data_IF_701993369275
#
_entry.id   IF_701993369275
#
_cell.length_a   1.000
_cell.length_b   1.000
_cell.length_c   1.000
_cell.angle_alpha   90.00
_cell.angle_beta   90.00
_cell.angle_gamma   90.00
#
_symmetry.space_group_name_H-M   'P 1'
#
loop_
_entity.id
_entity.type
_entity.pdbx_description
1 polymer ?
#
# COMPACT_ATOMS: atom_id res chain seq x y z
N UNK A 1 43.89 113.88 -50.41
CA UNK A 1 45.11 114.17 -51.13
C UNK A 1 44.86 113.63 -52.62
N UNK A 2 45.30 114.04 -53.96
CA UNK A 2 44.89 113.62 -55.30
C UNK A 2 46.26 113.31 -55.62
N UNK A 3 46.88 111.97 -55.95
CA UNK A 3 48.65 111.98 -56.27
C UNK A 3 48.48 112.69 -58.02
N UNK A 4 49.16 113.42 -57.79
CA UNK A 4 49.99 113.53 -59.65
C UNK A 4 49.92 112.56 -60.67
N UNK A 5 49.56 113.13 -61.34
CA UNK A 5 49.14 112.15 -62.70
C UNK A 5 50.32 111.49 -63.22
N UNK A 6 51.57 112.15 -63.07
CA UNK A 6 53.01 111.14 -63.08
C UNK A 6 53.09 110.06 -61.82
N UNK A 7 53.03 110.50 -61.01
CA UNK A 7 52.73 109.58 -60.12
C UNK A 7 51.78 108.40 -59.60
N UNK A 8 50.84 108.79 -60.38
CA UNK A 8 49.56 107.64 -60.80
C UNK A 8 50.12 106.25 -61.90
N UNK A 9 50.85 107.17 -63.41
CA UNK A 9 51.05 106.49 -64.12
C UNK A 9 52.36 105.90 -63.90
N UNK A 10 53.55 106.24 -62.87
CA UNK A 10 54.34 105.12 -62.28
C UNK A 10 53.84 104.61 -61.18
N UNK A 11 52.80 104.30 -60.76
CA UNK A 11 52.27 103.58 -59.53
C UNK A 11 51.39 102.58 -60.72
N UNK A 12 51.13 103.04 -61.89
CA UNK A 12 50.37 101.67 -62.53
C UNK A 12 51.35 100.98 -63.16
N UNK A 13 52.50 101.65 -63.78
CA UNK A 13 53.50 100.77 -64.56
C UNK A 13 53.91 99.87 -63.18
N UNK A 14 54.42 100.37 -61.82
CA UNK A 14 54.69 99.48 -61.21
C UNK A 14 54.08 98.36 -60.71
N UNK A 15 52.51 98.60 -60.72
CA UNK A 15 51.81 97.71 -59.85
C UNK A 15 51.62 96.50 -61.34
N UNK A 16 51.71 96.96 -62.85
CA UNK A 16 51.35 95.91 -63.97
C UNK A 16 52.91 95.13 -63.65
N UNK A 17 53.99 95.71 -63.90
CA UNK A 17 55.03 94.70 -63.33
C UNK A 17 55.14 93.89 -62.36
N UNK A 18 54.75 94.61 -61.47
CA UNK A 18 54.66 93.59 -60.37
C UNK A 18 53.42 92.84 -60.21
N UNK A 19 52.32 93.05 -60.99
CA UNK A 19 51.29 92.18 -61.87
C UNK A 19 51.66 91.11 -62.55
N UNK A 20 52.78 91.37 -63.16
CA UNK A 20 53.35 90.33 -63.94
C UNK A 20 54.03 89.00 -63.88
N UNK A 21 54.90 89.97 -62.46
CA UNK A 21 55.89 88.73 -61.86
C UNK A 21 55.41 87.90 -60.67
N UNK A 22 54.44 88.39 -60.54
CA UNK A 22 53.52 87.89 -59.22
C UNK A 22 52.13 87.07 -59.44
N UNK A 23 52.52 86.33 -60.64
CA UNK A 23 51.35 85.44 -61.47
C UNK A 23 51.34 83.91 -61.05
N UNK A 24 52.57 83.78 -60.45
CA UNK A 24 53.50 81.79 -60.31
C UNK A 24 52.93 81.86 -58.87
N UNK A 25 53.48 83.01 -58.36
CA UNK A 25 52.78 83.01 -57.03
C UNK A 25 51.56 83.16 -56.10
N UNK A 26 50.58 84.01 -57.14
CA UNK A 26 49.53 84.13 -56.99
C UNK A 26 48.78 82.88 -57.54
N UNK A 27 49.24 82.03 -58.48
CA UNK A 27 48.55 80.43 -58.71
C UNK A 27 48.99 79.79 -57.77
N UNK A 28 50.05 79.81 -56.98
CA UNK A 28 50.77 79.22 -56.23
C UNK A 28 49.98 79.41 -54.75
N UNK A 29 49.48 80.59 -54.33
CA UNK A 29 48.54 81.33 -53.47
C UNK A 29 47.00 80.85 -53.55
N UNK A 30 46.58 80.68 -54.78
CA UNK A 30 45.17 80.36 -55.27
C UNK A 30 44.90 78.83 -55.01
N UNK A 31 46.24 78.04 -55.25
CA UNK A 31 45.85 76.21 -55.56
C UNK A 31 46.37 76.24 -53.81
N UNK A 32 47.19 76.60 -53.25
CA UNK A 32 47.20 76.66 -51.54
C UNK A 32 46.12 76.71 -50.91
N UNK A 33 45.33 78.10 -51.31
CA UNK A 33 44.18 78.48 -50.68
C UNK A 33 42.99 77.59 -51.10
N UNK A 34 42.98 76.65 -52.11
CA UNK A 34 41.89 75.74 -52.60
C UNK A 34 41.99 74.67 -51.42
N UNK A 35 43.35 74.56 -51.61
CA UNK A 35 43.64 73.05 -50.54
C UNK A 35 42.97 73.35 -49.36
N UNK A 36 43.84 74.24 -48.54
CA UNK A 36 43.44 74.95 -47.62
C UNK A 36 41.83 74.22 -47.13
N UNK A 37 40.84 75.23 -48.18
CA UNK A 37 39.89 75.44 -47.94
C UNK A 37 39.44 73.75 -48.22
N UNK A 38 39.83 72.91 -48.72
CA UNK A 38 39.11 71.44 -49.08
C UNK A 38 39.73 70.37 -47.53
N UNK A 39 40.42 70.71 -47.60
CA UNK A 39 41.59 70.15 -45.78
C UNK A 39 40.38 70.37 -44.78
N UNK A 40 39.80 71.82 -45.02
CA UNK A 40 39.37 72.60 -43.62
C UNK A 40 37.88 72.04 -43.40
N UNK A 41 37.48 71.75 -45.31
CA UNK A 41 35.87 71.34 -44.89
C UNK A 41 36.25 69.43 -44.62
N UNK A 42 36.83 68.93 -45.07
CA UNK A 42 37.08 67.74 -44.67
C UNK A 42 37.25 67.30 -43.54
N UNK A 43 38.18 68.00 -42.50
CA UNK A 43 38.32 67.86 -41.05
C UNK A 43 36.95 68.63 -40.28
N UNK A 44 36.23 69.20 -41.15
CA UNK A 44 35.08 69.32 -40.20
C UNK A 44 34.14 68.52 -40.07
N UNK A 45 33.93 67.85 -41.48
CA UNK A 45 33.56 66.34 -41.50
C UNK A 45 33.59 65.44 -40.60
N UNK A 46 34.76 65.55 -40.44
CA UNK A 46 35.53 64.34 -39.69
C UNK A 46 35.74 64.63 -38.38
N UNK A 47 35.38 65.73 -37.68
CA UNK A 47 34.98 65.91 -36.27
C UNK A 47 33.15 66.01 -36.02
N UNK A 48 32.75 66.35 -37.48
CA UNK A 48 31.12 65.79 -36.65
C UNK A 48 31.25 64.45 -37.13
N UNK A 49 31.83 63.74 -37.43
CA UNK A 49 31.90 62.23 -37.58
C UNK A 49 32.41 61.28 -36.33
N UNK A 50 33.64 62.05 -35.98
CA UNK A 50 33.99 61.93 -34.76
C UNK A 50 32.91 62.20 -33.54
N UNK A 51 32.35 63.46 -32.85
CA UNK A 51 31.99 63.66 -32.12
C UNK A 51 30.26 62.32 -32.43
N UNK A 52 29.99 62.40 -33.41
CA UNK A 52 28.70 61.63 -33.62
C UNK A 52 28.85 59.98 -32.90
N UNK A 53 30.29 59.60 -33.62
CA UNK A 53 30.68 58.18 -32.91
C UNK A 53 30.65 58.69 -31.61
N UNK A 54 31.41 59.61 -30.91
CA UNK A 54 32.02 59.42 -29.58
C UNK A 54 30.33 59.39 -28.75
N UNK A 55 29.48 60.02 -29.82
CA UNK A 55 27.87 60.00 -28.53
C UNK A 55 27.38 58.61 -28.73
N UNK A 56 27.54 58.04 -29.58
CA UNK A 56 27.04 56.74 -30.00
C UNK A 56 27.96 55.74 -29.31
N UNK A 57 28.77 55.76 -28.85
CA UNK A 57 29.95 54.92 -27.97
C UNK A 57 28.99 54.85 -26.82
N UNK A 58 28.79 56.03 -26.01
CA UNK A 58 28.59 56.03 -24.63
C UNK A 58 27.33 56.09 -24.74
N UNK A 59 26.18 55.78 -25.36
CA UNK A 59 24.90 55.60 -25.71
C UNK A 59 25.05 53.93 -25.47
N UNK A 60 25.56 53.12 -26.68
CA UNK A 60 26.16 51.99 -26.31
C UNK A 60 26.74 51.41 -24.89
N UNK A 61 27.82 51.86 -24.59
CA UNK A 61 28.07 52.15 -23.20
C UNK A 61 27.32 52.02 -22.08
N UNK A 62 26.58 53.01 -22.04
CA UNK A 62 25.50 52.97 -21.29
C UNK A 62 24.23 51.85 -21.04
N UNK A 63 23.61 51.65 -22.68
CA UNK A 63 22.93 50.34 -22.60
C UNK A 63 23.74 49.28 -21.95
N UNK A 64 25.29 49.00 -22.32
CA UNK A 64 25.50 47.39 -22.16
C UNK A 64 25.80 47.45 -20.67
N UNK A 65 25.55 48.83 -19.67
CA UNK A 65 25.76 48.21 -18.40
C UNK A 65 24.59 47.84 -18.02
N UNK A 66 23.49 48.77 -18.41
CA UNK A 66 21.73 48.59 -17.78
C UNK A 66 21.75 46.63 -18.35
N UNK A 67 22.17 46.22 -19.48
CA UNK A 67 22.23 45.06 -19.98
C UNK A 67 22.97 44.22 -18.75
N UNK A 68 23.79 44.67 -18.54
CA UNK A 68 24.72 43.37 -17.48
C UNK A 68 24.23 43.64 -16.30
N UNK A 69 23.67 44.51 -15.52
CA UNK A 69 22.53 44.69 -14.31
C UNK A 69 21.68 43.67 -14.46
N UNK A 70 21.30 43.86 -15.84
CA UNK A 70 19.75 43.19 -15.53
C UNK A 70 20.10 41.70 -15.54
N UNK A 71 20.81 41.39 -16.29
CA UNK A 71 21.62 40.18 -16.13
C UNK A 71 21.86 39.27 -14.76
N UNK A 72 22.95 40.23 -14.14
CA UNK A 72 22.73 39.57 -12.82
C UNK A 72 22.29 39.49 -12.03
N UNK A 73 21.13 40.73 -11.97
CA UNK A 73 19.60 40.20 -10.92
C UNK A 73 18.88 39.12 -11.62
N UNK A 74 18.62 38.47 -12.75
CA UNK A 74 18.01 37.73 -13.35
C UNK A 74 18.86 36.32 -13.02
N UNK A 75 20.10 36.37 -13.28
CA UNK A 75 21.47 34.95 -12.54
C UNK A 75 20.63 34.57 -11.04
N UNK A 76 21.11 35.70 -10.42
CA UNK A 76 20.85 35.77 -9.24
C UNK A 76 19.56 35.33 -9.02
N UNK A 77 18.27 35.72 -9.27
CA UNK A 77 16.63 35.18 -9.23
C UNK A 77 16.48 33.28 -9.46
N UNK A 78 17.20 33.45 -10.43
CA UNK A 78 17.45 32.09 -11.08
C UNK A 78 18.24 30.93 -9.83
N UNK A 79 19.11 31.47 -9.80
CA UNK A 79 20.13 30.56 -8.74
C UNK A 79 19.41 30.68 -7.32
N UNK A 80 18.09 31.43 -6.60
CA UNK A 80 17.42 31.29 -5.64
C UNK A 80 16.46 30.58 -5.94
N UNK A 81 15.99 30.59 -7.06
CA UNK A 81 14.47 29.43 -7.52
C UNK A 81 14.61 28.21 -7.37
N UNK A 82 16.52 28.51 -8.25
CA UNK A 82 16.35 26.52 -8.10
C UNK A 82 16.64 26.26 -6.77
N UNK A 83 17.33 26.59 -5.82
CA UNK A 83 17.62 26.69 -4.34
C UNK A 83 16.52 25.87 -3.35
N UNK A 84 15.42 26.93 -3.61
CA UNK A 84 13.88 26.33 -3.29
C UNK A 84 13.39 25.51 -3.87
N UNK A 85 13.71 25.45 -5.57
CA UNK A 85 12.85 24.23 -5.81
C UNK A 85 13.55 22.50 -5.38
N UNK A 86 15.16 22.90 -5.18
CA UNK A 86 16.08 21.66 -4.63
C UNK A 86 15.30 21.14 -3.31
N UNK A 87 15.16 22.24 -2.45
CA UNK A 87 14.30 22.28 -0.88
C UNK A 87 13.30 21.45 -0.91
N UNK A 88 12.14 21.86 -2.17
CA UNK A 88 10.65 21.46 -2.58
C UNK A 88 10.69 20.27 -2.40
N UNK A 89 11.27 19.86 -3.90
CA UNK A 89 11.20 18.25 -4.02
C UNK A 89 12.00 17.48 -3.00
N UNK A 90 13.20 17.90 -2.50
CA UNK A 90 13.75 17.02 -1.24
C UNK A 90 12.73 16.65 0.04
N UNK A 91 11.94 18.04 0.37
CA UNK A 91 10.55 17.77 1.18
C UNK A 91 9.46 16.66 0.66
N UNK A 92 9.34 16.97 -0.66
CA UNK A 92 8.70 16.13 -0.67
C UNK A 92 8.53 14.31 -1.25
N UNK A 93 9.65 14.11 -1.74
CA UNK A 93 10.65 12.94 -1.55
C UNK A 93 10.61 12.30 -0.07
N UNK A 94 10.72 12.94 0.54
CA UNK A 94 10.70 13.11 2.51
C UNK A 94 9.28 12.37 3.02
N UNK A 95 8.67 13.10 2.27
CA UNK A 95 6.99 12.81 2.44
C UNK A 95 6.69 11.87 1.98
N UNK A 96 6.78 11.65 1.00
CA UNK A 96 6.34 10.41 -0.04
C UNK A 96 7.07 9.17 0.36
N UNK A 97 7.90 9.09 0.97
CA UNK A 97 8.91 7.78 1.42
C UNK A 97 8.22 7.49 3.04
N UNK A 98 8.40 8.68 3.74
CA UNK A 98 7.38 8.49 5.36
C UNK A 98 5.41 7.95 4.84
N UNK A 99 5.17 8.32 3.91
CA UNK A 99 3.96 8.04 3.52
C UNK A 99 3.91 6.57 3.27
N UNK A 100 4.34 5.90 2.56
CA UNK A 100 4.95 4.89 1.94
C UNK A 100 4.90 3.59 2.91
N UNK A 101 5.65 4.39 3.68
CA UNK A 101 6.54 3.55 5.54
C UNK A 101 5.42 3.38 5.94
N UNK A 102 4.73 4.39 6.44
CA UNK A 102 2.85 4.69 6.86
C UNK A 102 2.28 3.54 6.11
N UNK A 103 2.15 3.08 5.07
CA UNK A 103 1.32 2.48 4.59
C UNK A 103 1.46 0.96 4.65
N UNK A 104 2.78 0.59 4.55
CA UNK A 104 3.36 -0.73 4.76
C UNK A 104 3.07 -1.23 6.29
N UNK A 105 3.32 -0.07 7.04
CA UNK A 105 3.29 -0.77 8.89
C UNK A 105 1.88 -0.44 8.97
N UNK A 106 0.98 -0.19 8.19
CA UNK A 106 -1.00 -0.08 8.36
C UNK A 106 -1.07 -1.27 8.07
N UNK A 107 -0.46 -1.64 6.46
CA UNK A 107 -0.82 -3.09 6.27
C UNK A 107 -0.24 -4.29 6.93
N UNK A 108 0.44 -4.28 7.24
CA UNK A 108 1.30 -5.52 8.45
C UNK A 108 0.22 -5.78 10.17
N UNK A 109 -0.04 -4.27 10.22
CA UNK A 109 -1.02 -4.64 11.44
C UNK A 109 -2.34 -4.62 11.25
N UNK A 110 -2.70 -4.45 10.13
CA UNK A 110 -3.96 -5.00 9.79
C UNK A 110 -4.18 -6.45 9.41
N UNK A 111 -2.95 -7.23 8.81
CA UNK A 111 -2.89 -8.54 8.46
C UNK A 111 -2.54 -9.30 9.97
N UNK A 112 -2.01 -8.55 11.00
CA UNK A 112 -1.55 -9.15 11.81
C UNK A 112 -2.83 -9.10 13.15
N UNK A 113 -4.07 -8.22 12.91
CA UNK A 113 -4.90 -8.07 13.69
C UNK A 113 -5.93 -8.76 13.29
N UNK A 114 -5.91 -9.39 11.45
CA UNK A 114 -6.93 -10.08 11.26
C UNK A 114 -6.40 -11.72 11.41
N UNK A 115 -5.17 -12.40 11.49
CA UNK A 115 -4.94 -13.16 12.15
C UNK A 115 -5.19 -13.52 13.73
N UNK A 116 -5.18 -12.51 14.35
CA UNK A 116 -5.43 -12.27 15.77
C UNK A 116 -6.99 -12.48 15.92
N UNK A 117 -8.11 -11.92 15.36
CA UNK A 117 -9.26 -11.87 14.94
C UNK A 117 -9.95 -13.71 14.66
N UNK A 118 -9.08 -13.88 13.84
CA UNK A 118 -9.37 -15.25 13.28
C UNK A 118 -9.13 -16.11 14.69
N UNK A 119 -7.96 -16.34 15.10
CA UNK A 119 -7.35 -17.04 16.46
C UNK A 119 -8.53 -17.06 18.05
N UNK A 120 -9.26 -15.37 17.68
CA UNK A 120 -9.78 -15.22 19.28
C UNK A 120 -11.01 -15.99 18.83
N UNK A 121 -11.76 -16.07 17.44
CA UNK A 121 -12.94 -16.39 17.11
C UNK A 121 -13.11 -17.82 17.06
N UNK A 122 -11.84 -18.67 16.48
CA UNK A 122 -11.59 -19.89 16.88
C UNK A 122 -11.76 -20.40 18.56
N UNK A 123 -11.40 -19.58 19.51
CA UNK A 123 -11.08 -19.96 21.09
C UNK A 123 -12.09 -19.43 21.61
N UNK A 124 -12.87 -18.47 20.85
CA UNK A 124 -14.81 -18.33 21.36
C UNK A 124 -15.44 -19.76 21.16
N UNK A 125 -15.09 -20.13 19.97
CA UNK A 125 -15.81 -21.17 19.43
C UNK A 125 -15.83 -22.58 20.77
N UNK A 126 -14.18 -22.63 21.01
CA UNK A 126 -14.03 -23.60 21.56
C UNK A 126 -14.29 -23.95 22.66
N UNK A 127 -14.21 -22.91 23.72
CA UNK A 127 -15.03 -22.15 24.38
C UNK A 127 -16.17 -22.60 25.40
N UNK A 128 -16.93 -21.64 24.46
CA UNK A 128 -18.41 -22.59 24.35
C UNK A 128 -18.68 -24.04 24.53
N UNK A 129 -17.95 -24.17 23.56
CA UNK A 129 -17.96 -26.21 23.46
C UNK A 129 -17.53 -26.82 24.93
N UNK A 130 -16.43 -26.61 24.79
CA UNK A 130 -15.73 -26.66 26.60
C UNK A 130 -16.30 -26.87 27.73
N UNK A 131 -17.20 -25.63 27.74
CA UNK A 131 -18.05 -25.34 29.11
C UNK A 131 -19.33 -26.10 28.88
N UNK A 132 -19.67 -26.11 27.45
CA UNK A 132 -21.02 -27.49 27.23
C UNK A 132 -20.46 -28.61 27.58
N UNK A 133 -19.84 -29.07 27.20
CA UNK A 133 -19.32 -30.26 27.73
C UNK A 133 -18.36 -30.41 28.94
N UNK A 134 -18.20 -29.88 29.94
CA UNK A 134 -17.95 -29.89 31.29
C UNK A 134 -19.46 -29.54 32.02
N UNK A 135 -19.96 -28.82 31.83
CA UNK A 135 -21.51 -29.06 32.30
C UNK A 135 -21.98 -30.43 32.20
N UNK A 136 -22.10 -30.90 31.13
CA UNK A 136 -22.76 -32.39 30.58
C UNK A 136 -22.05 -33.56 31.69
N UNK A 137 -20.63 -33.02 31.67
CA UNK A 137 -19.94 -34.34 32.22
C UNK A 137 -20.42 -34.14 33.78
N UNK A 138 -20.05 -32.83 34.39
CA UNK A 138 -20.53 -32.73 36.01
C UNK A 138 -21.83 -33.42 36.29
N UNK A 139 -23.05 -33.36 35.25
CA UNK A 139 -24.15 -33.45 35.51
C UNK A 139 -24.50 -34.95 35.05
N UNK A 140 -23.91 -35.42 34.23
CA UNK A 140 -23.91 -36.92 34.15
C UNK A 140 -23.16 -37.42 35.53
N UNK A 141 -22.19 -36.88 35.85
CA UNK A 141 -21.50 -37.37 37.51
C UNK A 141 -22.67 -37.35 38.62
N UNK A 142 -23.54 -36.26 38.62
CA UNK A 142 -24.49 -36.02 40.06
C UNK A 142 -25.38 -37.02 39.73
N UNK A 143 -25.94 -36.96 38.08
CA UNK A 143 -26.87 -38.65 38.11
C UNK A 143 -26.54 -39.65 38.47
N UNK A 144 -25.38 -39.92 38.32
CA UNK A 144 -24.82 -41.39 38.83
C UNK A 144 -24.85 -41.72 40.18
N UNK A 145 -24.55 -40.49 40.77
CA UNK A 145 -24.76 -40.38 42.38
C UNK A 145 -25.99 -40.47 42.70
N UNK A 146 -26.96 -39.86 42.35
CA UNK A 146 -28.55 -39.89 42.71
C UNK A 146 -29.19 -40.73 42.41
N UNK A 147 -28.96 -41.53 41.18
CA UNK A 147 -29.19 -42.44 40.99
C UNK A 147 -29.04 -43.68 40.39
N UNK A 148 -29.32 -44.49 41.10
CA UNK A 148 -28.52 -45.89 41.02
C UNK A 148 -28.81 -46.62 39.72
N UNK A 149 -28.27 -46.65 38.78
CA UNK A 149 -29.17 -47.36 37.14
C UNK A 149 -28.82 -46.34 36.24
N UNK A 150 -28.18 -45.39 36.33
CA UNK A 150 -27.60 -44.90 35.54
C UNK A 150 -26.54 -45.27 35.23
N UNK A 151 -26.00 -45.90 33.93
CA UNK A 151 -24.93 -46.57 33.24
C UNK A 151 -23.81 -45.17 32.82
N UNK A 152 -24.13 -44.64 32.04
CA UNK A 152 -23.41 -43.33 31.52
C UNK A 152 -23.48 -42.76 29.92
N UNK A 153 -22.86 -42.45 29.42
CA UNK A 153 -23.08 -41.99 28.00
C UNK A 153 -22.29 -43.36 27.12
N UNK A 154 -23.58 -43.34 25.95
CA UNK A 154 -22.65 -44.18 24.78
C UNK A 154 -21.31 -44.76 24.46
N UNK A 155 -20.91 -42.84 24.38
CA UNK A 155 -19.28 -42.71 23.86
C UNK A 155 -18.65 -43.50 24.95
N UNK A 156 -18.72 -43.42 26.23
CA UNK A 156 -18.05 -43.88 27.59
C UNK A 156 -18.55 -45.33 27.92
N UNK A 157 -19.08 -45.93 27.41
CA UNK A 157 -19.91 -47.40 27.01
C UNK A 157 -19.09 -48.20 26.19
N UNK A 158 -18.45 -47.74 25.53
CA UNK A 158 -17.86 -48.24 24.00
C UNK A 158 -16.89 -47.96 23.31
N UNK A 159 -15.64 -49.01 22.56
CA UNK A 159 -14.87 -48.81 22.31
C UNK A 159 -14.35 -48.79 21.15
N UNK A 160 -13.88 -48.83 19.85
CA UNK A 160 -13.52 -48.91 18.59
C UNK A 160 -12.75 -50.22 19.25
N UNK A 161 -12.80 -51.09 17.85
CA UNK A 161 -12.21 -52.41 18.16
C UNK A 161 -10.66 -52.24 17.16
N UNK A 162 -10.64 -51.14 16.30
CA UNK A 162 -9.41 -50.47 15.72
C UNK A 162 -9.66 -49.07 15.47
N UNK A 163 -8.15 -48.49 15.79
CA UNK A 163 -8.00 -47.11 15.58
C UNK A 163 -8.55 -46.37 14.03
N UNK A 164 -8.37 -47.42 13.21
CA UNK A 164 -9.44 -47.20 11.95
C UNK A 164 -10.64 -46.74 11.62
N UNK A 165 -11.68 -47.38 12.62
CA UNK A 165 -12.76 -47.39 12.70
C UNK A 165 -13.30 -46.25 14.12
N UNK A 166 -12.35 -45.48 14.06
CA UNK A 166 -12.82 -44.45 15.40
C UNK A 166 -13.57 -43.25 14.85
N UNK A 167 -13.53 -42.55 13.39
CA UNK A 167 -14.26 -42.11 13.00
C UNK A 167 -15.25 -42.31 12.35
N UNK A 168 -15.42 -44.13 11.37
CA UNK A 168 -16.64 -44.55 11.59
C UNK A 168 -17.70 -44.73 12.61
N UNK A 169 -17.13 -45.04 14.08
CA UNK A 169 -18.30 -45.40 14.96
C UNK A 169 -18.47 -44.05 15.76
N UNK A 170 -17.93 -43.07 15.37
CA UNK A 170 -18.41 -41.45 16.38
C UNK A 170 -18.93 -41.47 15.24
N UNK A 171 -19.43 -41.26 13.88
CA UNK A 171 -20.22 -41.01 13.30
C UNK A 171 -21.33 -41.84 13.13
N UNK A 172 -21.40 -43.31 13.02
CA UNK A 172 -22.61 -44.18 13.26
C UNK A 172 -23.24 -44.08 14.70
N UNK A 173 -22.51 -43.47 15.82
CA UNK A 173 -23.61 -43.38 16.68
C UNK A 173 -24.11 -42.45 16.68
N UNK A 174 -23.32 -41.20 16.11
CA UNK A 174 -24.22 -39.73 15.75
C UNK A 174 -24.74 -38.76 16.68
N UNK A 175 -26.33 -38.76 16.38
CA UNK A 175 -27.15 -38.43 17.72
C UNK A 175 -26.84 -39.27 18.87
N UNK A 176 -26.65 -40.73 19.01
CA UNK A 176 -27.05 -41.29 20.22
C UNK A 176 -25.77 -41.60 21.08
N UNK A 177 -24.26 -40.75 20.76
CA UNK A 177 -23.05 -40.90 20.99
C UNK A 177 -23.23 -39.92 22.35
N UNK A 178 -24.28 -39.02 22.51
CA UNK A 178 -24.46 -38.99 23.79
C UNK A 178 -25.63 -39.16 24.77
N UNK A 179 -26.38 -40.28 24.37
CA UNK A 179 -26.85 -40.68 24.83
C UNK A 179 -27.31 -41.09 26.19
N UNK A 180 -27.72 -40.97 27.18
CA UNK A 180 -27.36 -41.55 28.12
C UNK A 180 -28.15 -43.32 28.67
N UNK A 181 -27.26 -44.02 28.37
CA UNK A 181 -27.89 -45.38 28.82
C UNK A 181 -28.52 -45.60 30.67
N UNK A 182 -29.76 -46.12 30.74
CA UNK A 182 -30.33 -46.41 32.30
C UNK A 182 -31.22 -47.54 32.09
N UNK A 183 -30.87 -47.96 33.84
CA UNK A 183 -31.89 -49.23 33.44
C UNK A 183 -33.39 -49.34 33.22
N UNK A 184 -33.80 -48.61 34.05
CA UNK A 184 -35.13 -48.54 33.39
C UNK A 184 -35.94 -47.33 32.81
N UNK A 185 -37.04 -47.22 32.13
CA UNK A 185 -37.53 -46.30 32.26
C UNK A 185 -37.64 -44.98 32.96
N UNK A 186 -38.83 -45.54 34.76
CA UNK A 186 -38.86 -44.79 35.65
C UNK A 186 -37.71 -44.19 35.62
N UNK A 187 -36.10 -44.24 35.96
CA UNK A 187 -34.78 -44.11 36.32
C UNK A 187 -34.58 -42.51 35.30
N UNK A 188 -34.95 -43.18 33.79
CA UNK A 188 -34.58 -41.57 32.73
C UNK A 188 -35.90 -40.53 33.19
N UNK A 189 -36.82 -40.96 33.13
CA UNK A 189 -38.33 -40.02 33.99
C UNK A 189 -37.50 -38.91 35.37
N UNK A 190 -37.42 -39.90 36.10
CA UNK A 190 -36.72 -38.94 37.41
C UNK A 190 -35.09 -38.14 37.15
N UNK A 191 -34.14 -39.11 36.04
CA UNK A 191 -33.38 -37.73 35.55
C UNK A 191 -33.79 -36.68 35.34
N UNK A 192 -34.65 -36.74 34.07
CA UNK A 192 -35.23 -35.74 33.09
C UNK A 192 -35.87 -34.95 33.81
N UNK A 193 -36.48 -35.01 35.27
CA UNK A 193 -37.02 -34.05 36.05
C UNK A 193 -36.18 -33.24 37.46
N UNK A 194 -35.40 -34.05 37.74
CA UNK A 194 -33.57 -33.54 38.22
C UNK A 194 -33.18 -32.50 37.06
N UNK A 195 -33.09 -33.17 36.01
CA UNK A 195 -32.05 -32.29 34.98
C UNK A 195 -33.00 -30.84 34.84
N UNK A 196 -34.13 -31.04 34.73
CA UNK A 196 -35.61 -29.54 34.13
C UNK A 196 -35.44 -29.13 35.66
N UNK A 197 -35.37 -29.60 36.93
CA UNK A 197 -35.10 -28.69 38.04
C UNK A 197 -33.96 -28.25 38.78
N UNK A 198 -33.12 -28.51 37.99
CA UNK A 198 -31.78 -28.14 37.95
C UNK A 198 -30.96 -26.96 36.41
N UNK A 199 -32.10 -26.93 35.96
CA UNK A 199 -31.70 -26.05 34.35
C UNK A 199 -30.83 -26.44 33.74
N UNK A 200 -30.49 -27.74 33.90
CA UNK A 200 -29.34 -28.72 32.69
C UNK A 200 -29.82 -29.01 31.69
N UNK A 201 -29.86 -28.22 30.54
CA UNK A 201 -29.46 -28.67 29.32
C UNK A 201 -30.89 -29.44 28.90
N UNK A 202 -30.55 -30.20 27.74
CA UNK A 202 -31.20 -31.68 27.31
C UNK A 202 -30.54 -32.41 26.97
N UNK A 203 -31.04 -33.97 27.78
CA UNK A 203 -30.29 -35.06 27.50
C UNK A 203 -31.68 -36.14 26.46
N UNK A 204 -30.81 -37.23 25.82
CA UNK A 204 -31.40 -38.39 25.75
C UNK A 204 -31.14 -39.30 26.56
N UNK A 205 -32.05 -40.08 26.76
CA UNK A 205 -31.77 -41.51 27.75
C UNK A 205 -32.63 -43.20 27.26
N UNK A 206 -31.51 -43.82 27.43
CA UNK A 206 -31.90 -44.85 26.25
C UNK A 206 -32.14 -46.02 27.89
N UNK A 207 -33.49 -46.33 27.96
CA UNK A 207 -33.80 -47.12 28.83
C UNK A 207 -33.60 -48.53 28.38
N UNK A 208 -32.94 -49.39 29.51
CA UNK A 208 -32.81 -50.62 28.84
C UNK A 208 -33.84 -51.31 29.21
N UNK A 209 -34.68 -51.60 30.15
CA UNK A 209 -35.78 -52.84 29.80
C UNK A 209 -36.79 -52.36 28.62
N UNK A 210 -37.17 -50.76 28.42
CA UNK A 210 -38.25 -50.82 27.28
C UNK A 210 -37.83 -50.45 25.94
N UNK A 211 -36.14 -50.24 25.85
CA UNK A 211 -35.83 -50.11 24.35
C UNK A 211 -35.99 -51.00 23.85
N UNK A 212 -36.79 -50.78 22.40
CA UNK A 212 -36.58 -51.67 21.15
C UNK A 212 -35.47 -51.66 19.94
N UNK A 213 -34.63 -52.67 20.22
CA UNK A 213 -33.62 -52.85 19.04
C UNK A 213 -33.84 -53.63 18.23
N UNK A 214 -33.70 -52.69 16.83
CA UNK A 214 -34.35 -54.36 15.69
C UNK A 214 -32.98 -55.14 15.93
N UNK A 215 -33.77 -56.37 15.44
CA UNK A 215 -32.68 -57.70 15.19
C UNK A 215 -31.67 -57.36 14.00
N UNK A 216 -30.53 -57.73 14.88
CA UNK A 216 -29.21 -57.75 13.48
C UNK A 216 -29.43 -58.88 12.70
N UNK A 217 -29.32 -58.23 10.90
CA UNK A 217 -29.54 -58.87 10.10
C UNK A 217 -28.05 -59.87 9.77
N UNK A 218 -27.96 -60.83 10.18
CA UNK A 218 -26.74 -61.61 10.29
C UNK A 218 -26.28 -61.72 8.11
N UNK A 219 -27.09 -61.63 8.03
CA UNK A 219 -26.65 -61.57 5.99
C UNK A 219 -25.62 -60.63 5.84
N UNK A 220 -25.53 -59.32 7.09
CA UNK A 220 -24.51 -58.07 6.44
C UNK A 220 -23.23 -58.19 6.73
N UNK A 221 -23.00 -59.61 7.41
CA UNK A 221 -22.00 -59.35 7.73
C UNK A 221 -21.26 -59.95 6.39
N UNK A 222 -20.98 -61.03 5.73
CA UNK A 222 -20.75 -61.63 4.53
C UNK A 222 -21.47 -60.92 2.93
N UNK A 223 -22.27 -59.70 3.37
CA UNK A 223 -22.86 -59.20 2.16
C UNK A 223 -22.13 -58.55 0.98
N UNK A 224 -20.92 -57.79 1.36
CA UNK A 224 -19.75 -57.56 0.35
C UNK A 224 -18.57 -57.45 1.61
N UNK A 225 -17.44 -57.40 0.41
CA UNK A 225 -16.34 -57.49 0.51
C UNK A 225 -15.74 -55.88 1.14
N UNK A 226 -15.44 -55.68 2.43
CA UNK A 226 -15.14 -54.63 2.72
C UNK A 226 -15.74 -53.49 3.67
N UNK A 227 -17.12 -54.20 3.85
CA UNK A 227 -18.47 -54.18 4.29
C UNK A 227 -18.38 -54.81 5.70
N UNK A 228 -18.57 -54.27 6.47
CA UNK A 228 -18.93 -54.59 8.65
C UNK A 228 -20.09 -53.83 8.83
N UNK A 229 -20.77 -54.91 9.93
CA UNK A 229 -21.68 -54.61 10.86
C UNK A 229 -21.04 -53.59 11.76
N UNK A 230 -21.77 -52.08 12.09
CA UNK A 230 -20.99 -51.78 13.24
C UNK A 230 -21.17 -52.23 14.57
N UNK A 231 -21.63 -52.86 14.93
CA UNK A 231 -22.05 -53.21 15.66
C UNK A 231 -20.58 -54.63 16.25
N UNK A 232 -20.09 -55.21 15.16
CA UNK A 232 -19.01 -55.62 15.40
C UNK A 232 -17.90 -55.16 15.42
N UNK A 233 -17.51 -53.96 14.88
CA UNK A 233 -16.63 -53.39 14.84
C UNK A 233 -16.30 -52.03 16.41
N UNK A 234 -17.29 -52.30 17.23
CA UNK A 234 -17.22 -51.67 18.60
C UNK A 234 -17.24 -52.51 19.58
N UNK A 235 -16.56 -52.41 20.85
CA UNK A 235 -16.82 -53.25 21.93
C UNK A 235 -17.52 -52.72 22.84
N UNK A 236 -18.40 -52.92 23.84
CA UNK A 236 -18.80 -53.18 24.94
C UNK A 236 -19.13 -54.29 25.96
N UNK A 237 -19.73 -53.47 26.83
CA UNK A 237 -20.02 -54.92 28.03
C UNK A 237 -21.55 -55.49 27.86
N UNK A 238 -21.68 -56.69 28.22
CA UNK A 238 -23.00 -57.40 27.34
C UNK A 238 -24.21 -56.74 28.46
N UNK A 239 -24.21 -55.83 29.59
CA UNK A 239 -25.01 -55.61 30.13
C UNK A 239 -26.17 -54.17 29.18
N UNK A 240 -24.89 -53.75 28.19
CA UNK A 240 -25.30 -52.65 27.65
C UNK A 240 -25.95 -53.04 26.13
N UNK A 241 -25.88 -54.06 25.89
CA UNK A 241 -25.87 -54.74 24.24
C UNK A 241 -27.50 -54.45 23.80
N UNK A 242 -28.32 -53.89 24.32
CA UNK A 242 -29.76 -53.47 23.40
C UNK A 242 -29.25 -52.21 23.38
N UNK A 243 -28.75 -51.37 24.94
CA UNK A 243 -28.28 -49.60 24.01
C UNK A 243 -27.65 -49.53 22.54
N UNK A 244 -26.59 -50.79 22.83
CA UNK A 244 -25.31 -50.42 21.55
C UNK A 244 -26.06 -51.00 19.96
N UNK A 245 -27.27 -51.50 20.38
CA UNK A 245 -27.57 -52.22 19.00
C UNK A 245 -28.64 -51.25 18.70
N UNK A 246 -29.48 -50.40 19.46
CA UNK A 246 -29.92 -49.48 19.06
C UNK A 246 -29.34 -48.38 18.36
N UNK A 247 -28.27 -48.05 19.01
CA UNK A 247 -27.66 -46.79 18.59
C UNK A 247 -26.76 -47.02 17.49
N UNK A 248 -26.23 -47.97 17.27
CA UNK A 248 -25.62 -48.75 15.78
C UNK A 248 -26.61 -49.30 15.09
N UNK A 249 -27.95 -50.01 15.26
CA UNK A 249 -28.42 -50.77 14.25
C UNK A 249 -27.87 -51.34 12.78
N UNK A 250 -28.81 -51.62 12.05
CA UNK A 250 -27.91 -52.48 11.00
C UNK A 250 -26.52 -51.72 10.17
N UNK A 251 -26.58 -50.33 10.48
CA UNK A 251 -25.49 -49.56 9.83
C UNK A 251 -24.36 -50.47 9.79
N UNK A 252 -23.80 -50.28 8.58
CA UNK A 252 -22.35 -50.42 7.72
C UNK A 252 -21.40 -50.08 8.08
N UNK A 253 -20.11 -50.31 8.47
CA UNK A 253 -19.07 -49.53 8.10
C UNK A 253 -18.37 -50.17 6.51
N UNK A 254 -18.34 -48.79 6.38
CA UNK A 254 -17.29 -49.81 4.51
C UNK A 254 -16.04 -49.02 4.13
N UNK A 255 -15.06 -49.69 3.84
CA UNK A 255 -13.47 -49.33 3.55
C UNK A 255 -13.27 -47.80 3.03
N UNK A 256 -14.42 -48.15 1.98
CA UNK A 256 -14.27 -47.13 0.82
C UNK A 256 -15.89 -46.56 -0.07
N UNK A 257 -15.79 -45.48 -0.15
CA UNK A 257 -17.02 -44.98 -0.82
C UNK A 257 -17.94 -45.54 -1.79
N UNK A 258 -16.68 -46.20 -2.83
CA UNK A 258 -17.03 -47.15 -4.04
C UNK A 258 -17.93 -48.54 -3.25
N UNK A 259 -17.75 -48.77 -1.82
CA UNK A 259 -17.90 -49.85 -1.40
C UNK A 259 -19.62 -49.60 -0.87
N UNK A 260 -19.39 -48.63 -0.16
CA UNK A 260 -21.28 -48.16 0.73
C UNK A 260 -22.04 -47.47 -0.85
N UNK A 261 -21.56 -47.54 -2.11
CA UNK A 261 -22.30 -47.09 -2.65
C UNK A 261 -22.89 -48.49 -3.56
N UNK A 262 -22.07 -49.37 -3.41
CA UNK A 262 -22.47 -50.50 -4.03
C UNK A 262 -23.62 -50.98 -3.29
N UNK A 263 -23.05 -51.27 -2.11
CA UNK A 263 -24.41 -51.97 -0.89
C UNK A 263 -25.88 -50.84 -0.65
N UNK A 264 -25.75 -49.75 -0.66
CA UNK A 264 -26.60 -49.02 -0.88
C UNK A 264 -27.65 -48.98 -2.59
N UNK A 265 -26.69 -48.39 -3.52
CA UNK A 265 -27.78 -47.65 -4.62
C UNK A 265 -27.62 -49.10 -5.36
N UNK A 266 -26.56 -50.07 -5.82
CA UNK A 266 -26.31 -51.33 -6.72
C UNK A 266 -26.96 -52.51 -6.22
N UNK A 267 -27.25 -52.55 -5.16
CA UNK A 267 -27.65 -53.34 -4.39
C UNK A 267 -29.30 -53.01 -3.59
N UNK A 268 -29.30 -51.98 -3.89
CA UNK A 268 -30.68 -51.31 -2.97
C UNK A 268 -30.97 -52.05 -2.09
N UNK A 269 -29.87 -52.19 -0.85
CA UNK A 269 -30.01 -52.20 0.81
C UNK A 269 -30.37 -51.10 1.44
N UNK A 270 -31.43 -51.10 1.73
CA UNK A 270 -32.22 -49.87 2.90
C UNK A 270 -30.98 -49.63 4.37
N UNK A 271 -29.94 -49.98 3.89
CA UNK A 271 -28.59 -49.65 5.40
C UNK A 271 -28.21 -48.19 5.99
N UNK A 272 -27.74 -47.81 6.38
CA UNK A 272 -26.85 -46.44 6.74
C UNK A 272 -25.39 -47.42 6.65
N UNK A 273 -25.06 -47.08 5.50
CA UNK A 273 -23.65 -47.40 5.14
C UNK A 273 -22.49 -45.83 5.46
N UNK A 274 -21.40 -46.20 6.19
CA UNK A 274 -20.77 -45.27 6.39
C UNK A 274 -19.60 -45.61 6.48
N UNK A 275 -18.53 -44.83 5.85
CA UNK A 275 -17.42 -45.08 5.24
C UNK A 275 -16.17 -44.61 6.13
N UNK A 276 -14.34 -45.68 5.96
CA UNK A 276 -13.96 -44.88 7.41
C UNK A 276 -13.43 -43.59 7.48
N UNK A 277 -13.68 -42.49 5.99
CA UNK A 277 -13.53 -41.35 6.13
C UNK A 277 -14.53 -40.41 6.73
N UNK A 278 -15.71 -40.94 7.35
CA UNK A 278 -16.65 -40.23 7.78
C UNK A 278 -18.00 -39.87 6.89
N UNK A 279 -17.90 -40.37 5.81
CA UNK A 279 -19.23 -40.07 4.99
C UNK A 279 -20.38 -41.32 5.60
N UNK A 280 -21.00 -40.67 5.05
CA UNK A 280 -22.64 -41.09 5.61
C UNK A 280 -23.34 -41.64 4.17
N UNK A 281 -24.08 -42.65 3.80
CA UNK A 281 -25.14 -42.55 2.91
C UNK A 281 -26.44 -42.67 4.00
N UNK A 282 -27.55 -42.90 3.80
CA UNK A 282 -28.35 -42.85 5.15
C UNK A 282 -29.45 -43.74 4.47
N UNK A 283 -30.57 -44.68 5.20
CA UNK A 283 -31.25 -45.36 4.28
C UNK A 283 -32.04 -44.88 3.62
N UNK A 284 -32.80 -43.91 3.58
CA UNK A 284 -33.55 -42.92 2.84
C UNK A 284 -32.76 -42.60 1.34
N UNK A 285 -31.60 -42.83 1.30
CA UNK A 285 -30.48 -42.37 -0.10
C UNK A 285 -29.84 -41.17 0.30
N UNK A 286 -30.03 -40.28 1.28
CA UNK A 286 -29.07 -38.53 1.65
C UNK A 286 -27.69 -39.65 2.13
N UNK A 287 -27.10 -38.54 1.55
CA UNK A 287 -25.58 -38.51 1.62
C UNK A 287 -25.04 -37.53 2.49
N UNK A 288 -24.18 -37.67 3.34
CA UNK A 288 -23.64 -36.51 4.19
C UNK A 288 -22.29 -36.66 4.24
N UNK A 289 -21.44 -35.79 4.07
CA UNK A 289 -19.57 -36.03 3.77
C UNK A 289 -19.28 -34.82 4.69
N UNK A 290 -18.02 -34.33 4.89
CA UNK A 290 -16.95 -33.59 4.94
C UNK A 290 -16.14 -33.38 6.05
N UNK A 291 -15.22 -32.78 6.40
CA UNK A 291 -14.05 -33.23 7.53
C UNK A 291 -14.89 -32.42 8.82
N UNK A 292 -15.73 -33.04 9.78
CA UNK A 292 -16.30 -32.02 10.88
C UNK A 292 -14.95 -31.33 11.73
N UNK A 293 -15.10 -30.33 11.53
CA UNK A 293 -13.37 -29.74 12.46
C UNK A 293 -13.62 -30.02 13.80
N UNK A 294 -14.69 -31.14 14.41
CA UNK A 294 -14.52 -31.50 15.55
C UNK A 294 -13.01 -32.38 16.16
N UNK A 295 -12.51 -32.33 15.71
CA UNK A 295 -10.65 -32.92 15.84
C UNK A 295 -9.60 -32.38 16.25
N UNK A 296 -9.11 -31.74 16.89
CA UNK A 296 -7.45 -31.74 16.61
C UNK A 296 -7.20 -29.89 16.48
N UNK A 297 -6.84 -29.35 17.10
CA UNK A 297 -6.34 -27.79 17.14
C UNK A 297 -6.13 -27.34 18.63
N UNK A 298 -5.51 -27.19 19.40
CA UNK A 298 -5.09 -26.56 20.87
C UNK A 298 -6.65 -25.99 21.28
N UNK A 299 -6.77 -26.92 22.76
CA UNK A 299 -7.60 -26.14 23.88
C UNK A 299 -7.30 -25.05 23.73
N UNK A 300 -7.49 -23.88 23.51
CA UNK A 300 -6.55 -22.38 24.04
C UNK A 300 -6.95 -22.30 25.37
N UNK A 301 -6.27 -21.88 26.60
CA UNK A 301 -6.47 -21.34 27.76
C UNK A 301 -6.78 -19.89 27.98
N UNK A 302 -7.28 -19.70 28.91
CA UNK A 302 -7.98 -18.33 29.38
C UNK A 302 -6.76 -17.15 29.33
N UNK A 303 -5.71 -17.52 29.78
CA UNK A 303 -4.61 -16.68 29.54
C UNK A 303 -4.51 -16.38 28.26
N UNK A 304 -4.28 -17.14 27.06
CA UNK A 304 -3.91 -17.57 25.83
C UNK A 304 -5.22 -16.51 25.10
N UNK A 305 -6.37 -16.38 25.76
CA UNK A 305 -6.96 -15.63 25.20
C UNK A 305 -7.50 -14.40 25.00
N UNK A 306 -6.55 -14.22 27.08
CA UNK A 306 -6.44 -12.52 27.06
C UNK A 306 -4.90 -12.01 26.80
N UNK A 307 -4.17 -12.79 26.13
CA UNK A 307 -2.97 -12.49 25.55
C UNK A 307 -3.22 -11.61 23.94
N UNK A 308 -4.05 -12.43 23.34
CA UNK A 308 -4.57 -12.06 22.50
C UNK A 308 -5.68 -11.33 22.12
N UNK A 309 -6.39 -10.75 23.42
CA UNK A 309 -6.97 -9.49 23.39
C UNK A 309 -6.03 -8.17 23.51
N UNK A 310 -5.13 -8.71 24.36
CA UNK A 310 -3.98 -7.66 24.42
C UNK A 310 -3.10 -7.09 23.49
N UNK A 311 -2.97 -8.15 22.78
CA UNK A 311 -1.98 -8.17 21.06
C UNK A 311 -2.91 -6.84 19.93
N UNK A 312 -4.67 -7.55 19.88
CA UNK A 312 -5.74 -6.93 19.50
C UNK A 312 -5.54 -5.41 19.74
N UNK A 313 -5.56 -4.81 21.43
CA UNK A 313 -5.73 -3.87 21.59
C UNK A 313 -4.65 -3.11 21.07
N UNK A 314 -3.52 -3.72 21.22
CA UNK A 314 -2.07 -3.51 21.08
C UNK A 314 -2.16 -2.29 19.31
N UNK A 315 -2.05 -3.90 18.73
CA UNK A 315 -2.21 -3.32 17.18
C UNK A 315 -3.20 -2.32 17.10
N UNK A 316 -4.85 -2.28 17.62
CA UNK A 316 -5.38 -1.43 17.40
C UNK A 316 -5.01 0.53 17.69
N UNK A 317 -4.21 0.53 18.77
CA UNK A 317 -3.49 1.60 19.26
C UNK A 317 -2.52 1.87 18.32
N UNK A 318 -1.85 1.20 18.03
CA UNK A 318 -1.21 1.37 17.17
C UNK A 318 -1.30 2.21 15.43
N UNK A 319 -2.53 0.95 14.95
CA UNK A 319 -3.14 1.65 14.18
C UNK A 319 -3.78 3.20 13.78
N UNK A 320 -3.85 3.40 14.98
CA UNK A 320 -4.51 4.85 15.73
C UNK A 320 -3.74 5.70 15.62
N UNK A 321 -2.41 5.25 15.60
CA UNK A 321 -1.03 6.37 16.23
C UNK A 321 -0.57 6.79 14.45
N UNK A 322 -0.67 5.44 13.58
CA UNK A 322 -0.22 5.51 12.11
C UNK A 322 -1.51 6.92 11.79
N UNK A 323 -2.83 6.88 12.04
CA UNK A 323 -3.78 7.22 11.58
C UNK A 323 -3.48 8.68 11.58
N UNK A 324 -2.96 9.06 12.45
CA UNK A 324 -2.52 10.68 13.60
C UNK A 324 -1.27 11.21 12.63
N UNK A 325 -0.47 10.15 12.42
CA UNK A 325 0.91 10.56 11.88
C UNK A 325 0.46 11.49 10.14
N UNK A 326 -0.39 10.45 9.60
CA UNK A 326 -1.13 10.66 8.21
C UNK A 326 -1.85 11.92 8.36
N UNK A 327 -2.33 12.03 8.76
CA UNK A 327 -3.20 13.60 9.03
C UNK A 327 -2.72 14.55 9.57
N UNK A 328 -1.41 14.65 10.46
CA UNK A 328 -0.37 15.92 10.49
C UNK A 328 0.49 16.85 9.11
N UNK A 329 0.58 15.75 7.89
CA UNK A 329 1.67 15.75 7.00
C UNK A 329 0.87 16.79 5.91
N UNK A 330 1.81 17.98 5.76
CA UNK A 330 1.12 18.79 4.62
C UNK A 330 0.75 17.85 3.40
N UNK A 331 -0.34 18.23 2.60
CA UNK A 331 -0.34 17.42 1.71
C UNK A 331 0.49 17.24 0.61
N UNK A 332 0.66 16.15 -0.04
CA UNK A 332 1.34 15.99 -1.41
C UNK A 332 1.24 16.93 -2.44
N UNK A 333 -0.31 17.78 -2.78
CA UNK A 333 -0.81 17.99 -3.23
C UNK A 333 -0.55 19.51 -3.23
N UNK A 334 -0.34 20.01 -1.92
CA UNK A 334 0.03 21.69 -1.62
C UNK A 334 1.78 21.80 -2.04
N UNK A 335 3.09 20.84 -1.58
CA UNK A 335 4.10 20.66 -2.21
C UNK A 335 4.40 20.60 -3.49
N UNK A 336 3.33 19.82 -4.49
CA UNK A 336 3.73 19.76 -5.52
C UNK A 336 3.05 21.19 -6.25
N UNK A 337 1.91 21.21 -5.55
CA UNK A 337 1.74 23.13 -6.56
C UNK A 337 2.61 24.18 -6.10
N UNK A 338 3.61 24.21 -4.94
CA UNK A 338 4.70 24.96 -4.92
C UNK A 338 5.99 24.45 -5.65
N UNK A 339 5.94 23.28 -5.67
CA UNK A 339 7.39 22.87 -6.84
C UNK A 339 6.34 23.16 -8.26
N UNK A 340 5.78 22.94 -8.73
CA UNK A 340 4.78 23.48 -9.98
C UNK A 340 4.95 25.23 -10.17
N UNK A 341 4.92 26.07 -9.44
CA UNK A 341 4.58 27.28 -9.35
C UNK A 341 5.95 27.77 -9.58
N UNK A 342 6.88 27.31 -8.74
CA UNK A 342 8.69 27.88 -8.93
C UNK A 342 9.15 27.24 -10.64
N UNK A 343 8.72 26.20 -10.69
CA UNK A 343 9.29 26.07 -11.95
C UNK A 343 8.46 26.34 -13.14
N UNK A 344 7.49 26.97 -12.66
CA UNK A 344 7.02 28.08 -14.20
C UNK A 344 7.66 29.76 -13.47
N UNK A 345 8.14 29.78 -12.45
CA UNK A 345 9.00 30.98 -12.33
C UNK A 345 9.90 30.78 -12.68
N UNK A 346 10.91 29.56 -12.59
CA UNK A 346 11.96 29.33 -13.17
C UNK A 346 12.26 29.52 -14.54
N UNK A 347 11.39 28.89 -15.34
CA UNK A 347 11.28 28.86 -16.97
C UNK A 347 11.25 30.61 -17.58
N UNK A 348 9.80 30.85 -16.81
CA UNK A 348 9.86 32.42 -16.94
C UNK A 348 11.34 33.65 -17.01
N UNK A 349 12.08 33.05 -15.68
CA UNK A 349 13.24 33.91 -15.77
C UNK A 349 14.26 33.08 -16.42
N UNK A 350 14.32 32.32 -17.09
CA UNK A 350 15.63 31.92 -18.24
C UNK A 350 15.20 31.96 -19.34
N UNK A 351 13.89 31.79 -19.60
CA UNK A 351 13.08 32.56 -21.17
C UNK A 351 13.29 34.25 -21.17
N UNK A 352 13.06 34.77 -20.49
CA UNK A 352 13.93 36.09 -20.13
C UNK A 352 14.96 36.65 -20.37
N UNK A 353 15.98 35.84 -20.00
CA UNK A 353 17.21 35.88 -20.07
C UNK A 353 17.29 35.13 -21.53
N UNK A 354 17.14 34.27 -21.85
CA UNK A 354 17.71 34.03 -23.63
C UNK A 354 17.02 34.65 -24.49
N UNK A 355 16.09 35.17 -24.10
CA UNK A 355 15.35 36.50 -25.20
C UNK A 355 15.59 37.81 -25.55
N UNK A 356 16.79 37.99 -24.93
CA UNK A 356 17.69 39.38 -24.86
C UNK A 356 18.68 38.35 -25.39
N UNK A 357 19.02 38.24 -27.04
CA UNK A 357 20.11 37.55 -27.47
C UNK A 357 21.32 38.07 -27.36
N UNK A 358 21.97 39.69 -26.86
CA UNK A 358 22.32 40.65 -26.54
C UNK A 358 23.40 39.98 -24.85
N UNK A 359 22.12 39.54 -24.41
CA UNK A 359 22.24 39.93 -22.67
C UNK A 359 23.23 38.39 -22.40
N UNK A 360 22.47 37.24 -23.15
CA UNK A 360 22.73 35.90 -22.97
C UNK A 360 24.89 36.19 -23.38
N UNK A 361 24.74 36.36 -23.79
CA UNK A 361 26.59 36.82 -24.58
C UNK A 361 27.72 37.50 -23.74
N UNK A 362 26.42 38.22 -23.04
CA UNK A 362 27.90 38.99 -21.75
C UNK A 362 28.81 38.38 -21.26
N UNK A 363 30.24 39.09 -21.40
CA UNK A 363 30.90 38.17 -20.04
C UNK A 363 30.41 38.59 -18.96
N UNK A 364 30.61 37.84 -17.94
CA UNK A 364 31.19 37.94 -16.44
C UNK A 364 31.71 39.67 -16.34
N UNK A 365 30.84 40.81 -15.21
CA UNK A 365 31.55 41.78 -15.08
C UNK A 365 32.74 41.83 -14.84
N UNK A 366 33.73 41.08 -14.63
CA UNK A 366 35.28 40.99 -14.36
C UNK A 366 35.66 41.38 -15.86
N UNK A 367 35.40 41.85 -17.24
CA UNK A 367 35.89 42.25 -18.38
C UNK A 367 35.69 43.70 -18.84
N UNK A 368 35.17 44.02 -18.24
CA UNK A 368 34.98 45.84 -18.62
C UNK A 368 35.84 46.53 -17.75
N UNK A 369 36.64 46.29 -17.25
CA UNK A 369 37.32 46.50 -16.00
C UNK A 369 38.40 46.95 -16.75
N UNK A 370 38.99 46.55 -17.85
CA UNK A 370 40.31 46.50 -18.73
C UNK A 370 39.84 47.52 -20.10
N UNK A 371 38.73 48.35 -20.20
CA UNK A 371 38.63 49.22 -20.95
C UNK A 371 38.72 50.73 -20.76
N UNK A 372 38.88 51.10 -19.35
CA UNK A 372 39.18 52.49 -19.17
C UNK A 372 40.50 52.87 -18.54
N UNK A 373 41.01 52.41 -19.12
CA UNK A 373 42.62 53.08 -19.29
C UNK A 373 42.94 53.70 -20.36
N UNK A 374 43.22 54.62 -20.24
CA UNK A 374 43.74 56.11 -21.43
C UNK A 374 45.27 55.33 -21.94
N UNK A 375 45.56 55.44 -22.85
CA UNK A 375 46.80 54.75 -23.72
C UNK A 375 47.80 56.05 -22.87
N UNK A 376 48.69 55.91 -22.01
CA UNK A 376 49.45 56.93 -21.36
C UNK A 376 50.80 56.98 -22.68
N UNK A 377 50.51 58.22 -23.05
CA UNK A 377 52.01 59.07 -23.52
C UNK A 377 52.59 59.02 -24.60
N UNK A 378 52.33 59.81 -25.61
CA UNK A 378 52.84 60.54 -27.06
C UNK A 378 54.28 60.87 -26.00
N UNK A 379 55.59 60.92 -26.36
CA UNK A 379 56.26 61.78 -25.99
C UNK A 379 56.82 62.72 -27.23
N UNK A 380 56.88 64.21 -26.81
CA UNK A 380 56.96 65.58 -27.83
C UNK A 380 58.18 65.02 -28.73
#
# INVERSE_FOLDING_TARGET
>A
MALGEESLTEYRKLKAAASVLAVDERQSLETLTRELKTVTRTLGQLKEKQTGLEENRESRTADLEAQSARKAELDEKIATLQVELTKARQDLDNQQSERTRIRQLEAQANEQLQNVYAQLLQAGVDKHESERETKLKETLANLQRLFPGVRGRVVDLCKPAQRKYETAVSVVLGWNIDAIVVDTEKIAIDCIEYMRNQRVGQATFIPLDTIQAKPINDKFRSFAKGARLAVDVIQFEPTVERAMHHACGNALVCDTMEVARYVCYEKGQEVKAVTLEGTIIHKSGLITGGKSTHNSGKKWDEKDVQGLTRTKDGLMTQLRDLAKQKSRGQTDENLIAEISRIESATTLAKDDLVRHPFISRLPSLTVLERVQTPPDGYPR
#
